data_IF_159542351750
#
_entry.id   IF_159542351750
#
_cell.length_a   1.000
_cell.length_b   1.000
_cell.length_c   1.000
_cell.angle_alpha   90.00
_cell.angle_beta   90.00
_cell.angle_gamma   90.00
#
_symmetry.space_group_name_H-M   'P 1'
#
loop_
_entity.id
_entity.type
_entity.pdbx_description
1 polymer ?
#
# COMPACT_ATOMS: atom_id res chain seq x y z
N UNK A 1 -8.97 13.91 4.67
CA UNK A 1 -8.81 13.00 5.27
C UNK A 1 -8.66 11.85 4.13
N UNK A 2 -7.69 10.62 4.58
CA UNK A 2 -7.11 9.82 3.43
C UNK A 2 -8.01 8.57 3.75
N UNK A 3 -8.35 7.89 2.79
CA UNK A 3 -9.10 6.96 2.15
C UNK A 3 -8.34 5.22 1.24
N UNK A 4 -8.32 4.26 1.70
CA UNK A 4 -8.02 3.27 0.66
C UNK A 4 -8.71 2.52 -0.29
N UNK A 5 -8.68 2.82 -1.45
CA UNK A 5 -9.64 2.06 -2.47
C UNK A 5 -9.02 0.88 -3.07
N UNK A 6 -9.86 -0.55 -3.41
CA UNK A 6 -9.03 -1.14 -4.19
C UNK A 6 -10.24 -1.23 -5.47
N UNK A 7 -9.38 -1.42 -6.43
CA UNK A 7 -9.82 -1.20 -7.45
C UNK A 7 -9.30 -2.11 -8.69
N UNK A 8 -10.68 -2.80 -9.48
CA UNK A 8 -10.36 -4.16 -9.84
C UNK A 8 -10.22 -3.55 -11.53
N UNK A 9 -9.21 -4.03 -11.94
CA UNK A 9 -9.60 -3.53 -13.52
C UNK A 9 -9.31 -4.57 -14.53
N UNK A 10 -9.41 -4.42 -16.08
CA UNK A 10 -8.94 -5.61 -17.11
C UNK A 10 -7.01 -5.35 -16.91
N UNK A 11 -6.52 -6.55 -17.09
CA UNK A 11 -4.85 -6.74 -17.41
C UNK A 11 -4.87 -5.95 -18.39
N UNK A 12 -4.76 -4.97 -19.23
CA UNK A 12 -4.29 -4.68 -20.21
C UNK A 12 -3.60 -3.55 -20.43
N UNK A 13 -2.57 -3.27 -21.26
CA UNK A 13 -1.65 -2.07 -21.51
C UNK A 13 -2.37 -0.70 -21.35
N UNK A 14 -2.23 0.49 -20.58
CA UNK A 14 -2.66 1.25 -20.44
C UNK A 14 -3.48 1.43 -19.39
N UNK A 15 -3.99 0.35 -18.21
CA UNK A 15 -5.18 0.15 -18.03
C UNK A 15 -4.87 1.45 -16.18
N UNK A 16 -3.39 0.97 -15.89
CA UNK A 16 -2.80 2.03 -15.29
C UNK A 16 -2.63 3.23 -15.52
N UNK A 17 -2.28 3.44 -16.53
CA UNK A 17 -1.91 5.14 -17.59
C UNK A 17 -3.08 6.04 -17.34
N UNK A 18 -4.28 5.06 -17.07
CA UNK A 18 -5.44 5.75 -17.52
C UNK A 18 -6.23 6.42 -16.60
N UNK A 19 -5.79 5.65 -15.22
CA UNK A 19 -5.75 6.00 -13.56
C UNK A 19 -5.34 7.06 -13.67
N UNK A 20 -3.93 6.76 -13.66
CA UNK A 20 -2.86 7.84 -12.99
C UNK A 20 -3.72 9.36 -13.91
N UNK A 21 -3.48 9.23 -15.08
CA UNK A 21 -3.98 10.57 -15.94
C UNK A 21 -5.27 10.77 -15.37
N UNK A 22 -6.14 10.25 -14.75
CA UNK A 22 -7.28 11.04 -14.32
C UNK A 22 -7.20 11.95 -12.99
N UNK A 23 -6.44 11.04 -12.01
CA UNK A 23 -6.06 11.53 -10.75
C UNK A 23 -5.20 13.00 -11.05
N UNK A 24 -4.49 12.81 -11.82
CA UNK A 24 -2.93 13.87 -12.48
C UNK A 24 -4.06 15.27 -12.85
N UNK A 25 -5.23 15.46 -13.87
CA UNK A 25 -6.37 16.01 -14.58
C UNK A 25 -6.98 16.92 -13.66
N UNK A 26 -7.28 16.23 -12.98
CA UNK A 26 -8.30 16.58 -11.57
C UNK A 26 -7.73 17.05 -9.73
N UNK A 27 -6.15 16.61 -9.97
CA UNK A 27 -5.18 17.74 -9.29
C UNK A 27 -5.84 16.26 -7.67
N UNK A 28 -5.95 15.36 -8.02
CA UNK A 28 -6.06 14.21 -6.51
C UNK A 28 -4.38 13.85 -6.36
N UNK A 29 -4.22 13.79 -5.24
CA UNK A 29 -3.29 13.23 -4.45
C UNK A 29 -3.33 11.98 -4.21
N UNK A 30 -1.75 11.34 -4.34
CA UNK A 30 -2.10 9.73 -4.45
C UNK A 30 -1.07 9.22 -3.32
N UNK A 31 -1.08 9.00 -2.25
CA UNK A 31 0.13 8.63 -1.05
C UNK A 31 1.08 7.73 -1.30
N UNK A 32 -0.29 6.65 -2.14
CA UNK A 32 0.64 5.25 -2.29
C UNK A 32 -0.26 4.50 -3.40
N UNK A 33 0.46 3.53 -3.91
CA UNK A 33 -0.25 2.85 -5.38
C UNK A 33 0.59 1.32 -4.93
N UNK A 34 -0.56 0.19 -5.28
CA UNK A 34 0.21 -0.90 -5.61
C UNK A 34 -0.73 -1.63 -6.32
N UNK A 35 -0.13 -2.34 -7.12
CA UNK A 35 -0.63 -2.92 -8.63
C UNK A 35 -0.41 -4.69 -9.01
N UNK A 36 -1.10 -5.40 -8.52
CA UNK A 36 -0.85 -6.85 -8.91
C UNK A 36 -1.69 -7.68 -9.65
N UNK A 37 -1.28 -8.48 -9.52
CA UNK A 37 -2.75 -9.72 -10.56
C UNK A 37 -3.26 -10.40 -9.59
N UNK A 38 -4.71 -10.80 -10.32
CA UNK A 38 -5.64 -11.08 -9.12
C UNK A 38 -5.86 -12.89 -9.31
N UNK A 39 -6.30 -13.45 -8.57
CA UNK A 39 -7.08 -14.89 -9.12
C UNK A 39 -7.41 -15.25 -11.14
N UNK A 40 -8.08 -13.74 -11.28
CA UNK A 40 -7.97 -13.93 -12.66
C UNK A 40 -6.97 -13.16 -13.76
N UNK A 41 -6.91 -14.27 -14.46
CA UNK A 41 -5.44 -13.72 -15.54
C UNK A 41 -5.54 -12.45 -16.24
N UNK A 42 -7.06 -12.21 -16.76
CA UNK A 42 -7.63 -11.00 -17.16
C UNK A 42 -7.46 -9.78 -16.15
N UNK A 43 -7.82 -10.12 -15.01
CA UNK A 43 -8.14 -8.50 -13.83
C UNK A 43 -6.22 -8.73 -13.36
N UNK A 44 -6.45 -7.27 -13.03
CA UNK A 44 -5.41 -6.95 -12.03
C UNK A 44 -6.40 -5.62 -10.59
N UNK A 45 -5.31 -6.42 -9.68
CA UNK A 45 -5.93 -5.30 -8.31
C UNK A 45 -5.18 -4.59 -8.35
N UNK A 46 -5.64 -3.11 -8.20
CA UNK A 46 -4.79 -1.49 -7.47
C UNK A 46 -5.47 -1.10 -6.51
N UNK A 47 -4.36 -1.08 -5.58
CA UNK A 47 -4.57 -0.39 -4.08
C UNK A 47 -4.70 0.58 -4.05
N UNK A 48 -5.25 1.77 -3.68
CA UNK A 48 -4.42 3.32 -4.39
C UNK A 48 -5.35 4.01 -2.66
N UNK A 49 -4.12 4.74 -2.09
CA UNK A 49 -4.54 5.08 -0.81
C UNK A 49 -4.42 6.77 -1.72
N UNK A 50 -5.94 7.67 -1.37
CA UNK A 50 -6.24 8.99 -1.84
C UNK A 50 -6.03 9.81 -0.71
N UNK A 51 -5.54 11.00 -1.21
CA UNK A 51 -6.24 12.24 0.23
C UNK A 51 -7.48 13.01 -0.25
N UNK A 52 -8.46 12.92 0.41
CA UNK A 52 -9.89 14.00 0.13
C UNK A 52 -10.24 14.77 0.85
N UNK A 53 -8.96 15.48 1.26
CA UNK A 53 -8.55 16.79 1.68
C UNK A 53 -9.29 18.26 0.89
N UNK A 54 -9.64 17.85 -0.25
CA UNK A 54 -10.21 18.53 -1.30
C UNK A 54 -11.45 18.07 -2.34
N UNK A 55 -11.84 16.79 -2.16
CA UNK A 55 -12.95 15.97 -2.71
C UNK A 55 -13.41 15.73 -2.17
N UNK A 56 -14.57 15.12 -2.62
CA UNK A 56 -15.26 13.81 -2.04
C UNK A 56 -14.44 12.31 -1.98
N UNK A 57 -15.02 11.13 -1.71
CA UNK A 57 -14.42 10.09 -2.12
C UNK A 57 -15.84 9.53 -3.19
N UNK A 58 -17.04 9.95 -2.93
CA UNK A 58 -17.68 9.60 -3.83
C UNK A 58 -17.69 10.38 -5.29
N UNK A 59 -16.76 11.21 -5.21
CA UNK A 59 -16.60 12.22 -6.55
C UNK A 59 -15.29 11.21 -7.39
N UNK A 60 -14.30 10.77 -6.77
CA UNK A 60 -12.95 10.22 -6.82
C UNK A 60 -13.47 9.12 -7.42
N UNK A 61 -14.86 8.18 -6.81
CA UNK A 61 -15.31 6.70 -6.88
C UNK A 61 -16.11 6.79 -8.72
N UNK A 62 -16.83 7.95 -8.60
CA UNK A 62 -17.41 8.16 -10.15
C UNK A 62 -16.95 8.52 -11.05
N UNK A 63 -15.60 9.09 -10.63
CA UNK A 63 -14.90 9.51 -11.91
C UNK A 63 -13.98 8.18 -12.24
N UNK A 64 -13.42 6.97 -11.46
CA UNK A 64 -12.92 6.26 -11.55
C UNK A 64 -13.93 5.20 -12.84
N UNK A 65 -15.15 5.24 -12.56
CA UNK A 65 -16.36 4.28 -13.09
C UNK A 65 -16.83 4.70 -14.71
N UNK A 66 -15.84 6.14 -14.63
CA UNK A 66 -16.10 6.52 -16.13
C UNK A 66 -15.17 5.78 -16.58
N UNK A 67 -13.92 5.18 -16.52
CA UNK A 67 -13.08 4.52 -16.83
C UNK A 67 -13.44 3.30 -18.08
N UNK A 68 -12.96 3.30 -18.90
CA UNK A 68 -13.43 1.85 -19.64
C UNK A 68 -13.00 0.35 -19.23
N UNK A 69 -11.55 0.18 -18.77
CA UNK A 69 -10.75 -0.80 -18.12
C UNK A 69 -11.67 -0.97 -16.44
N UNK A 70 -12.02 -0.02 -15.91
CA UNK A 70 -12.43 0.14 -14.74
C UNK A 70 -14.01 -1.46 -14.09
N UNK A 71 -13.42 -2.13 -13.92
CA UNK A 71 -14.47 -3.36 -13.60
C UNK A 71 -15.06 -2.77 -12.38
N UNK A 72 -14.65 -2.83 -11.19
CA UNK A 72 -14.77 -2.56 -9.80
C UNK A 72 -13.95 -1.42 -9.06
N UNK A 73 -14.21 -0.69 -8.38
CA UNK A 73 -14.20 -0.03 -7.15
C UNK A 73 -14.58 0.07 -5.68
N UNK A 74 -13.99 -0.29 -4.80
CA UNK A 74 -14.48 -1.00 -3.41
C UNK A 74 -13.62 0.10 -2.71
N UNK A 75 -14.66 0.58 -1.20
CA UNK A 75 -13.61 1.85 -0.31
C UNK A 75 -13.48 0.21 0.65
N UNK A 76 -11.88 0.26 1.33
CA UNK A 76 -11.56 -0.52 1.89
C UNK A 76 -11.00 0.20 3.55
N UNK A 77 -12.56 0.07 4.26
CA UNK A 77 -13.38 0.63 5.49
C UNK A 77 -12.06 0.06 6.58
N UNK A 78 -11.53 0.56 7.25
CA UNK A 78 -10.61 0.24 8.32
C UNK A 78 -11.46 -0.58 9.47
N UNK A 79 -11.12 -1.59 9.97
CA UNK A 79 -11.73 -2.81 10.64
C UNK A 79 -12.54 -3.79 9.93
N UNK A 80 -13.03 -3.28 8.59
CA UNK A 80 -13.85 -4.12 7.56
C UNK A 80 -12.32 -4.60 6.81
N UNK A 81 -11.39 -4.15 6.63
CA UNK A 81 -10.45 -4.42 5.65
C UNK A 81 -8.93 -5.02 6.34
N UNK A 82 -8.18 -5.45 6.05
CA UNK A 82 -6.81 -5.84 5.88
C UNK A 82 -6.00 -4.62 5.00
N UNK A 83 -4.96 -4.69 5.64
CA UNK A 83 -3.92 -3.79 4.70
C UNK A 83 -2.56 -4.31 5.29
N UNK A 84 -1.87 -4.11 4.15
CA UNK A 84 -0.32 -4.69 4.75
C UNK A 84 0.33 -4.25 3.67
N UNK A 85 1.83 -3.67 4.19
CA UNK A 85 2.70 -3.05 3.19
C UNK A 85 4.12 -4.37 3.36
N UNK A 86 5.04 -4.26 2.53
CA UNK A 86 6.36 -4.58 2.33
C UNK A 86 7.20 -3.61 2.84
N UNK A 87 8.22 -3.23 3.77
CA UNK A 87 9.49 -2.10 3.55
C UNK A 87 10.77 -2.80 3.52
N UNK A 88 11.81 -2.66 3.03
CA UNK A 88 12.90 -2.59 2.95
C UNK A 88 13.45 -1.75 3.44
N UNK A 89 13.91 -1.66 5.06
CA UNK A 89 15.35 -0.79 5.43
C UNK A 89 16.67 -0.92 5.64
N UNK A 90 17.39 -0.21 5.13
CA UNK A 90 18.97 -0.39 4.84
C UNK A 90 19.16 0.83 5.99
N UNK A 91 19.96 0.15 6.78
CA UNK A 91 20.31 0.71 8.26
C UNK A 91 22.25 0.42 8.43
N UNK A 92 22.74 1.94 8.82
CA UNK A 92 24.44 1.58 9.33
C UNK A 92 24.26 0.97 10.45
N UNK A 93 25.03 -0.88 9.95
CA UNK A 93 25.24 -1.01 11.13
C UNK A 93 26.92 -1.43 11.16
N UNK A 94 27.48 -0.63 12.20
CA UNK A 94 28.87 -1.33 12.43
C UNK A 94 29.01 -2.67 13.33
N UNK A 95 30.14 -3.00 13.55
CA UNK A 95 30.19 -4.45 14.06
C UNK A 95 29.46 -4.40 15.95
N UNK A 96 29.62 -3.52 16.57
CA UNK A 96 29.10 -2.88 17.68
C UNK A 96 27.80 -3.07 18.13
N UNK A 97 27.03 -2.14 17.16
CA UNK A 97 25.75 -2.07 16.76
C UNK A 97 24.62 -3.15 16.46
N UNK A 98 25.28 -4.23 15.56
CA UNK A 98 24.13 -5.20 15.16
C UNK A 98 23.30 -5.65 15.76
N UNK A 99 23.75 -6.62 16.55
CA UNK A 99 23.06 -7.13 17.93
C UNK A 99 22.13 -6.22 18.54
N UNK A 100 22.28 -4.92 18.62
CA UNK A 100 21.15 -4.23 18.85
C UNK A 100 20.08 -3.82 17.81
N UNK A 101 20.57 -3.80 16.93
CA UNK A 101 19.78 -3.35 15.29
C UNK A 101 18.58 -4.65 15.87
N UNK A 102 19.29 -5.76 15.30
CA UNK A 102 18.81 -7.18 14.79
C UNK A 102 17.85 -7.33 16.35
N UNK A 103 17.95 -6.83 17.56
CA UNK A 103 16.82 -6.89 18.92
C UNK A 103 15.92 -6.33 18.11
N UNK A 104 16.21 -5.03 18.35
CA UNK A 104 15.07 -3.94 17.98
C UNK A 104 13.94 -4.62 16.79
N UNK A 105 14.84 -5.17 15.27
CA UNK A 105 13.80 -5.56 14.69
C UNK A 105 13.31 -6.91 14.77
N UNK A 106 13.19 -8.02 15.73
CA UNK A 106 13.29 -9.00 16.39
C UNK A 106 11.37 -8.54 16.77
N UNK A 107 11.70 -7.58 17.56
CA UNK A 107 10.63 -7.18 18.52
C UNK A 107 9.90 -6.50 17.60
N UNK A 108 9.57 -6.14 16.59
CA UNK A 108 8.86 -5.47 15.56
C UNK A 108 8.49 -6.52 14.59
N UNK A 109 8.92 -7.73 14.53
CA UNK A 109 8.64 -9.24 13.43
C UNK A 109 9.18 -8.56 12.37
N UNK A 110 10.42 -7.75 12.23
CA UNK A 110 11.53 -7.21 11.01
C UNK A 110 11.95 -8.77 10.90
N UNK A 111 12.85 -9.47 10.07
CA UNK A 111 13.74 -9.71 9.83
C UNK A 111 15.29 -9.52 8.80
N UNK A 112 16.25 -9.99 9.07
CA UNK A 112 17.09 -9.61 8.11
C UNK A 112 17.22 -10.21 6.75
N UNK A 113 16.95 -9.52 5.78
CA UNK A 113 17.04 -9.97 4.80
C UNK A 113 18.31 -9.98 4.01
N UNK A 114 19.39 -8.94 4.61
CA UNK A 114 20.77 -8.72 3.89
C UNK A 114 21.67 -8.71 4.67
N UNK A 115 23.25 -8.97 4.89
CA UNK A 115 23.77 -8.49 6.42
C UNK A 115 24.84 -8.09 6.02
N UNK A 116 25.66 -6.81 5.37
CA UNK A 116 27.03 -6.03 5.16
C UNK A 116 28.02 -5.69 6.40
N UNK A 117 29.04 -5.32 5.66
CA UNK A 117 30.33 -5.08 6.78
C UNK A 117 29.76 -4.06 7.69
N UNK A 118 28.84 -2.86 6.89
CA UNK A 118 28.65 -1.69 7.47
C UNK A 118 27.12 -1.38 7.42
N UNK A 119 26.38 -2.03 6.52
CA UNK A 119 24.84 -2.24 7.25
C UNK A 119 24.18 -3.15 7.05
N UNK A 120 22.68 -3.23 7.17
CA UNK A 120 21.66 -4.36 7.29
C UNK A 120 20.46 -3.92 6.85
N UNK A 121 19.92 -4.88 5.69
CA UNK A 121 18.68 -4.78 5.46
C UNK A 121 17.80 -5.57 5.73
N UNK A 122 16.54 -4.69 6.78
CA UNK A 122 15.57 -5.30 7.24
C UNK A 122 14.46 -5.71 6.32
N UNK A 123 13.85 -6.47 6.27
CA UNK A 123 12.34 -6.55 5.66
C UNK A 123 11.38 -6.61 6.79
N UNK A 124 10.41 -6.24 6.62
CA UNK A 124 9.00 -5.99 7.38
C UNK A 124 8.10 -5.90 6.76
N UNK A 125 6.72 -7.27 7.33
CA UNK A 125 5.38 -6.89 6.49
C UNK A 125 4.72 -6.62 7.56
N UNK A 126 4.14 -5.54 7.50
CA UNK A 126 3.03 -5.23 8.85
C UNK A 126 2.30 -4.28 7.84
N UNK A 127 1.27 -3.58 9.31
CA UNK A 127 0.34 -2.59 8.67
C UNK A 127 1.52 -1.31 8.82
N UNK A 128 0.69 -0.42 8.05
CA UNK A 128 1.36 0.82 7.91
C UNK A 128 1.68 1.80 8.98
N UNK A 129 1.24 1.32 10.07
CA UNK A 129 1.37 1.76 11.01
C UNK A 129 2.67 1.69 11.73
N UNK A 130 2.65 0.18 11.88
CA UNK A 130 3.87 -0.58 12.40
C UNK A 130 5.26 -0.48 11.05
N UNK A 131 4.93 -0.23 10.21
CA UNK A 131 6.31 0.06 9.50
C UNK A 131 6.30 1.52 9.75
N UNK A 132 5.98 2.44 9.71
CA UNK A 132 6.27 3.44 10.44
C UNK A 132 6.97 3.91 11.91
N UNK A 133 6.60 2.84 12.75
CA UNK A 133 7.26 3.29 14.10
C UNK A 133 8.65 2.44 13.58
N UNK A 134 8.53 1.76 13.04
CA UNK A 134 9.95 0.56 12.88
C UNK A 134 10.78 1.70 12.26
N UNK A 135 10.31 1.93 11.48
CA UNK A 135 11.31 3.66 10.49
C UNK A 135 11.58 4.58 11.26
N UNK A 136 10.54 5.21 12.22
CA UNK A 136 11.09 5.82 13.00
C UNK A 136 11.86 5.45 14.17
N UNK A 137 11.83 4.16 14.90
CA UNK A 137 12.96 3.59 15.51
C UNK A 137 14.44 3.51 15.36
N UNK A 138 14.67 2.94 13.64
CA UNK A 138 16.05 2.93 13.28
C UNK A 138 16.64 4.29 12.67
N UNK A 139 15.44 5.00 12.49
CA UNK A 139 15.88 6.62 11.89
C UNK A 139 17.48 7.20 12.42
N UNK A 140 17.61 7.05 13.48
CA UNK A 140 18.26 7.50 14.37
C UNK A 140 19.69 6.75 14.21
N UNK A 141 19.06 5.21 14.00
CA UNK A 141 20.52 4.80 14.22
C UNK A 141 21.75 5.06 12.52
N UNK A 142 21.08 5.87 11.52
CA UNK A 142 21.47 5.88 10.27
C UNK A 142 20.56 5.14 9.45
N UNK A 143 19.22 5.39 8.67
CA UNK A 143 18.86 4.74 7.86
C UNK A 143 19.14 5.55 6.25
N UNK A 144 19.30 4.52 5.85
CA UNK A 144 19.98 4.96 4.69
C UNK A 144 19.20 5.16 3.49
N UNK A 145 18.50 3.74 3.26
CA UNK A 145 18.11 4.08 2.27
C UNK A 145 16.41 2.71 2.91
N UNK A 146 15.32 3.79 2.16
CA UNK A 146 14.11 2.89 2.76
C UNK A 146 13.38 2.78 0.74
N UNK A 147 12.44 1.62 0.68
CA UNK A 147 11.61 1.05 -0.19
C UNK A 147 10.33 0.59 0.56
N UNK A 148 9.48 0.95 -0.03
CA UNK A 148 8.08 0.25 0.62
C UNK A 148 6.89 0.14 -0.83
N UNK A 149 6.14 -0.88 -1.03
CA UNK A 149 5.63 -1.36 -1.44
C UNK A 149 4.01 -0.49 -1.67
N UNK A 150 4.14 0.07 -0.65
CA UNK A 150 2.63 0.94 -0.71
C UNK A 150 1.92 -0.21 0.08
N UNK A 151 0.22 0.28 -0.07
CA UNK A 151 -0.85 -0.35 0.74
C UNK A 151 -1.33 -1.40 -0.14
N UNK A 152 -0.89 -2.78 0.12
CA UNK A 152 -2.48 -4.07 -0.42
C UNK A 152 -3.32 -4.04 0.52
N UNK A 153 -4.68 -4.34 0.29
CA UNK A 153 -5.73 -4.21 1.13
C UNK A 153 -6.81 -4.86 0.58
N UNK A 154 -7.28 -6.26 1.54
CA UNK A 154 -8.32 -6.66 1.24
C UNK A 154 -9.60 -6.87 2.10
N UNK A 155 -11.42 -6.71 1.80
CA UNK A 155 -11.93 -7.00 3.10
C UNK A 155 -11.65 -8.12 3.49
N UNK A 156 -12.03 -8.30 4.85
CA UNK A 156 -12.42 -9.26 5.52
C UNK A 156 -12.83 -10.33 5.42
N UNK A 157 -12.66 -11.73 5.78
CA UNK A 157 -13.30 -12.62 5.55
C UNK A 157 -14.59 -12.74 5.68
N UNK A 158 -14.84 -12.73 7.13
CA UNK A 158 -16.54 -12.11 7.76
C UNK A 158 -16.52 -10.57 7.76
N UNK A 159 -16.18 -10.10 7.15
CA UNK A 159 -16.63 -8.83 6.54
C UNK A 159 -18.00 -8.51 5.72
N UNK A 160 -18.97 -7.98 6.70
CA UNK A 160 -20.52 -7.29 5.76
C UNK A 160 -19.76 -7.03 4.69
N UNK A 161 -20.08 -7.55 3.11
CA UNK A 161 -20.17 -7.14 2.06
C UNK A 161 -21.27 -5.84 1.92
N UNK A 162 -20.88 -4.77 2.44
CA UNK A 162 -21.80 -3.74 2.36
C UNK A 162 -22.30 -3.27 0.78
N UNK A 163 -23.41 -4.63 0.11
CA UNK A 163 -24.10 -4.53 -0.94
C UNK A 163 -24.07 -3.31 -1.40
N UNK A 164 -24.24 -2.37 -0.70
CA UNK A 164 -24.53 -1.19 -1.28
C UNK A 164 -23.54 0.23 -1.82
N UNK A 165 -21.99 -0.17 -1.59
CA UNK A 165 -20.92 0.08 -1.53
C UNK A 165 -20.30 -0.37 -2.63
N UNK A 166 -20.53 -1.01 -3.30
CA UNK A 166 -19.98 -2.09 -4.42
C UNK A 166 -20.84 -1.98 -5.84
N UNK A 167 -20.45 -1.01 -6.56
CA UNK A 167 -20.87 -0.60 -7.80
C UNK A 167 -20.55 -1.34 -8.91
N UNK A 168 -21.35 -2.64 -9.20
CA UNK A 168 -20.37 -3.87 -10.29
C UNK A 168 -21.37 -3.15 -11.27
N UNK A 169 -20.35 -2.53 -12.13
CA UNK A 169 -20.55 -2.93 -13.59
C UNK A 169 -21.16 -4.13 -14.60
N UNK A 170 -22.36 -4.75 -14.55
CA UNK A 170 -22.43 -5.92 -15.42
C UNK A 170 -22.29 -5.78 -16.91
#
# INVERSE_FOLDING_TARGET
MKHTLSVLVENKPGALMRIASMFARRGYNIDSLAVGPTERHDVSRITIRVDCAQTSLEQIEKQMHKLVNVLRVQELVPGESIERELALLKVAATASKRAELISMAEAFGARVADLGAESIVFELVGTPEQIDSFEELVRPHGLQELGRTGRLGLARAAGRTNKNRSTVLV
#
